data_IF_492999441632
#
_entry.id   IF_492999441632
#
_cell.length_a   1.000
_cell.length_b   1.000
_cell.length_c   1.000
_cell.angle_alpha   90.00
_cell.angle_beta   90.00
_cell.angle_gamma   90.00
#
_symmetry.space_group_name_H-M   'P 1'
#
loop_
_entity.id
_entity.type
_entity.pdbx_description
1 polymer ?
#
# COMPACT_ATOMS: atom_id res chain seq x y z
N UNK A 1 9.37 5.30 2.43
CA UNK A 1 9.71 5.98 0.97
C UNK A 1 8.47 7.01 1.62
N UNK A 2 9.28 8.35 0.95
CA UNK A 2 7.98 9.42 1.03
C UNK A 2 6.96 9.72 -0.21
N UNK A 3 6.19 10.03 -0.01
CA UNK A 3 4.96 10.76 -1.43
C UNK A 3 5.84 11.88 -2.08
N UNK A 4 6.81 12.21 -1.40
CA UNK A 4 7.98 13.70 -2.36
C UNK A 4 8.59 12.66 -3.37
N UNK A 5 9.06 11.39 -2.88
CA UNK A 5 10.75 11.03 -3.13
C UNK A 5 9.64 10.15 -4.99
N UNK A 6 8.30 9.26 -4.29
CA UNK A 6 7.51 8.81 -5.55
C UNK A 6 7.02 9.77 -6.67
N UNK A 7 6.96 10.95 -6.40
CA UNK A 7 6.13 12.02 -7.29
C UNK A 7 7.31 12.48 -8.13
N UNK A 8 8.80 12.27 -7.47
CA UNK A 8 9.77 12.59 -7.63
C UNK A 8 10.51 11.73 -9.15
N UNK A 9 10.54 10.50 -8.80
CA UNK A 9 10.79 9.44 -9.58
C UNK A 9 10.06 9.40 -10.58
N UNK A 10 8.66 9.61 -10.72
CA UNK A 10 7.19 9.58 -11.69
C UNK A 10 7.48 10.10 -12.58
N UNK A 11 8.12 11.48 -12.37
CA UNK A 11 8.27 13.13 -13.16
C UNK A 11 9.98 12.39 -13.80
N UNK A 12 10.67 11.30 -13.64
CA UNK A 12 11.68 10.89 -14.79
C UNK A 12 11.06 10.09 -15.58
N UNK A 13 10.17 9.07 -15.72
CA UNK A 13 9.71 8.45 -16.57
C UNK A 13 8.32 9.06 -17.10
N UNK A 14 9.33 8.67 -18.88
CA UNK A 14 8.33 9.32 -19.89
C UNK A 14 7.26 8.27 -20.18
N UNK A 15 7.62 6.76 -20.32
CA UNK A 15 6.96 6.16 -21.01
C UNK A 15 6.11 4.96 -19.83
N UNK A 16 4.98 4.90 -20.86
CA UNK A 16 3.65 4.28 -19.71
C UNK A 16 3.93 3.16 -19.21
N UNK A 17 4.95 2.29 -19.65
CA UNK A 17 5.52 1.16 -19.35
C UNK A 17 6.75 1.12 -18.13
N UNK A 18 7.11 1.84 -18.06
CA UNK A 18 7.96 2.27 -17.21
C UNK A 18 7.39 2.99 -16.00
N UNK A 19 6.33 3.62 -16.08
CA UNK A 19 5.43 4.21 -14.96
C UNK A 19 4.97 2.87 -14.43
N UNK A 20 4.72 2.12 -14.92
CA UNK A 20 3.75 1.04 -14.50
C UNK A 20 4.18 -0.24 -13.87
N UNK A 21 5.86 -0.39 -13.98
CA UNK A 21 6.96 -1.32 -13.78
C UNK A 21 6.98 -0.82 -12.50
N UNK A 22 7.30 0.50 -12.55
CA UNK A 22 7.85 1.05 -11.19
C UNK A 22 6.55 1.15 -10.01
N UNK A 23 5.49 1.27 -10.27
CA UNK A 23 4.19 0.72 -9.59
C UNK A 23 4.37 -0.44 -9.01
N UNK A 24 4.52 -1.56 -9.72
CA UNK A 24 4.67 -2.96 -9.70
C UNK A 24 5.65 -3.10 -9.02
N UNK A 25 6.64 -2.60 -9.15
CA UNK A 25 7.81 -2.45 -8.09
C UNK A 25 7.78 -2.30 -6.59
N UNK A 26 7.31 -1.17 -6.34
CA UNK A 26 6.87 -0.63 -5.13
C UNK A 26 5.93 -1.49 -4.38
N UNK A 27 5.00 -2.46 -5.04
CA UNK A 27 4.41 -3.11 -5.19
C UNK A 27 5.49 -4.50 -4.31
N UNK A 28 6.30 -4.62 -4.96
CA UNK A 28 7.13 -6.25 -4.58
C UNK A 28 7.61 -5.41 -3.40
N UNK A 29 8.08 -4.72 -2.73
CA UNK A 29 9.15 -3.98 -1.67
C UNK A 29 7.56 -4.41 -0.56
N UNK A 30 6.88 -4.57 -0.77
CA UNK A 30 5.57 -4.64 0.46
C UNK A 30 6.14 -5.66 1.26
N UNK A 31 6.04 -6.04 2.77
CA UNK A 31 6.40 -7.37 3.80
C UNK A 31 4.88 -7.79 3.20
N UNK A 32 5.26 -9.23 3.25
CA UNK A 32 4.03 -10.12 2.93
C UNK A 32 3.07 -10.10 3.72
N UNK A 33 2.01 -9.78 3.40
CA UNK A 33 0.24 -9.81 4.70
C UNK A 33 0.57 -11.08 5.50
N UNK A 34 0.61 -10.87 6.71
CA UNK A 34 0.52 -12.28 7.27
C UNK A 34 -0.80 -13.01 7.12
N UNK A 35 -0.70 -14.27 7.07
CA UNK A 35 -2.07 -14.90 6.62
C UNK A 35 -3.49 -14.68 7.47
N UNK A 36 -3.06 -14.77 9.02
CA UNK A 36 -3.79 -14.17 10.40
C UNK A 36 -4.60 -12.65 9.72
N UNK A 37 -3.84 -11.90 9.11
CA UNK A 37 -4.59 -11.03 8.26
C UNK A 37 -5.18 -10.99 7.46
N UNK A 38 -5.46 -12.06 6.73
CA UNK A 38 -6.30 -12.36 5.53
C UNK A 38 -8.11 -12.71 5.97
N UNK A 39 -8.56 -11.85 6.72
CA UNK A 39 -9.69 -11.91 7.02
C UNK A 39 -10.62 -10.57 6.45
N UNK A 40 -12.15 -11.35 6.68
CA UNK A 40 -13.30 -10.37 6.12
C UNK A 40 -13.26 -9.02 6.63
N UNK A 41 -12.64 -9.05 7.45
CA UNK A 41 -12.72 -7.48 8.56
C UNK A 41 -11.71 -6.45 8.11
N UNK A 42 -10.56 -7.30 7.31
CA UNK A 42 -9.55 -6.66 6.72
C UNK A 42 -9.78 -6.61 4.79
N UNK A 43 -10.62 -7.21 4.51
CA UNK A 43 -11.16 -7.36 2.90
C UNK A 43 -11.26 -5.67 3.02
N UNK A 44 -10.88 -5.48 1.83
CA UNK A 44 -11.47 -3.99 0.81
C UNK A 44 -12.68 -4.30 0.03
N UNK A 45 -13.82 -3.70 0.17
CA UNK A 45 -14.68 -3.93 -1.22
C UNK A 45 -14.71 -2.96 -2.41
N UNK A 46 -15.31 -3.80 -3.03
CA UNK A 46 -15.04 -2.84 -4.10
C UNK A 46 -14.26 -2.64 -5.56
N UNK A 47 -13.04 -3.31 -5.01
CA UNK A 47 -11.78 -4.03 -5.33
C UNK A 47 -12.52 -4.57 -6.70
N UNK A 48 -11.76 -4.81 -8.31
CA UNK A 48 -12.03 -6.09 -9.26
C UNK A 48 -10.93 -7.34 -8.80
N UNK A 49 -10.11 -6.89 -8.10
CA UNK A 49 -9.25 -7.57 -7.14
C UNK A 49 -9.07 -8.07 -6.07
N UNK A 50 -9.33 -9.01 -5.45
CA UNK A 50 -8.99 -9.45 -3.92
C UNK A 50 -8.03 -8.22 -3.20
N UNK A 51 -8.47 -7.37 -2.31
CA UNK A 51 -7.70 -6.95 -1.47
C UNK A 51 -8.20 -6.79 -0.32
N UNK A 52 -6.54 -7.02 0.46
CA UNK A 52 -6.63 -6.58 2.29
C UNK A 52 -6.03 -5.49 2.69
N UNK A 53 -6.06 -4.92 3.74
CA UNK A 53 -5.45 -3.68 4.71
C UNK A 53 -5.91 -4.17 5.62
N UNK A 54 -5.02 -4.06 6.90
CA UNK A 54 -4.71 -4.64 8.38
C UNK A 54 -4.41 -2.75 8.79
N UNK A 55 -4.88 -2.16 9.73
CA UNK A 55 -4.32 -1.29 10.64
C UNK A 55 -4.24 -1.58 11.96
N UNK A 56 -3.05 -0.78 12.08
CA UNK A 56 -2.47 -0.88 13.56
C UNK A 56 -2.54 0.91 14.50
N UNK A 57 -3.06 1.32 15.48
CA UNK A 57 -3.71 2.34 15.72
C UNK A 57 -2.89 2.80 17.50
N UNK A 58 -1.29 3.14 17.13
CA UNK A 58 -0.44 3.62 17.74
C UNK A 58 -0.56 4.64 18.33
N UNK A 59 -0.14 4.80 19.82
CA UNK A 59 0.51 6.09 20.72
C UNK A 59 -0.76 7.00 20.75
N UNK A 60 -2.19 6.56 21.07
CA UNK A 60 -3.33 7.56 21.23
C UNK A 60 -2.78 7.66 23.46
N UNK A 61 -1.84 8.49 23.10
CA UNK A 61 -2.33 9.35 24.98
C UNK A 61 -2.52 10.42 24.84
N UNK A 62 -3.22 10.92 26.41
CA UNK A 62 -3.16 12.56 26.32
C UNK A 62 -2.99 13.52 25.31
N UNK A 63 -3.28 13.97 24.30
CA UNK A 63 -2.62 15.25 23.91
C UNK A 63 -2.01 15.01 22.78
N UNK A 64 -1.52 13.66 21.99
CA UNK A 64 -1.09 13.54 20.92
C UNK A 64 -2.43 12.64 20.10
N UNK A 65 -1.99 13.24 18.57
CA UNK A 65 -3.05 12.29 17.37
C UNK A 65 -2.38 10.74 17.34
N UNK A 66 -3.41 9.43 17.43
CA UNK A 66 -3.08 8.73 17.29
C UNK A 66 -2.13 8.15 15.67
N UNK A 67 -1.39 7.71 15.45
CA UNK A 67 -0.38 7.44 14.93
C UNK A 67 -1.02 5.99 13.69
N UNK A 68 -1.65 6.21 12.51
CA UNK A 68 -1.92 4.61 11.84
C UNK A 68 -1.14 3.84 11.24
N UNK A 69 -0.90 2.82 11.49
CA UNK A 69 -0.04 2.12 10.75
C UNK A 69 -0.61 0.83 10.01
N UNK A 70 -0.36 0.76 8.25
CA UNK A 70 -0.77 0.03 7.77
C UNK A 70 -0.16 -1.45 7.05
N UNK A 71 -0.57 -2.29 6.82
CA UNK A 71 0.07 -3.45 5.97
C UNK A 71 -1.05 -3.92 5.35
N UNK A 72 -0.78 -4.42 3.33
CA UNK A 72 -1.98 -4.59 2.87
C UNK A 72 -1.11 -5.87 1.68
N UNK A 73 -1.76 -6.05 1.30
CA UNK A 73 -1.89 -7.15 0.02
C UNK A 73 -3.13 -7.08 -0.95
N UNK A 74 -2.73 -7.82 -2.30
CA UNK A 74 -3.74 -8.28 -3.50
C UNK A 74 -3.31 -8.93 -4.19
N UNK A 75 -4.11 -9.65 -4.84
CA UNK A 75 -4.20 -11.01 -5.53
C UNK A 75 -3.41 -10.44 -6.90
N UNK A 76 -3.94 -8.58 -7.24
CA UNK A 76 -3.28 -8.57 -8.21
C UNK A 76 -1.86 -7.88 -7.98
N UNK A 77 -1.06 -7.90 -9.23
CA UNK A 77 0.63 -7.49 -8.59
C UNK A 77 0.04 -5.67 -8.87
N UNK A 78 -0.02 -5.10 -10.10
CA UNK A 78 -0.25 -3.96 -9.98
C UNK A 78 -1.65 -3.13 -8.76
N UNK A 79 -2.25 -3.54 -8.36
CA UNK A 79 -3.10 -3.19 -7.22
C UNK A 79 -1.77 -3.29 -5.45
N UNK A 80 -1.28 -4.29 -5.21
CA UNK A 80 0.06 -4.03 -4.43
C UNK A 80 0.77 -3.12 -4.74
N UNK A 81 1.10 -2.42 -5.59
CA UNK A 81 1.61 -1.36 -6.26
C UNK A 81 0.81 0.19 -5.68
N UNK A 82 -0.17 0.19 -6.20
CA UNK A 82 -1.19 1.39 -5.21
C UNK A 82 -1.49 1.03 -3.95
N UNK A 83 -1.62 -0.02 -3.13
CA UNK A 83 -1.42 -0.02 -1.91
C UNK A 83 -0.31 0.36 -1.22
N UNK A 84 0.93 0.25 -2.16
CA UNK A 84 2.07 1.07 -1.56
C UNK A 84 2.27 2.48 -1.28
N UNK A 85 1.48 2.59 -2.31
CA UNK A 85 1.30 4.36 -2.85
C UNK A 85 0.30 4.99 -1.71
N UNK A 86 -0.37 4.05 -0.70
CA UNK A 86 -1.40 4.63 0.26
C UNK A 86 -0.49 4.60 1.23
N UNK A 87 -0.06 4.28 1.74
CA UNK A 87 0.92 3.96 3.05
C UNK A 87 2.09 5.04 3.37
#
# INVERSE_FOLDING_TARGET
MTLDTIRSDFAFLDDWEDRYRYVSELGHALPPLPEAARTEANKVRGCASQVWLATEVNGATAGAAPRLSFKGDSDAHIVRGLIAILF
#
